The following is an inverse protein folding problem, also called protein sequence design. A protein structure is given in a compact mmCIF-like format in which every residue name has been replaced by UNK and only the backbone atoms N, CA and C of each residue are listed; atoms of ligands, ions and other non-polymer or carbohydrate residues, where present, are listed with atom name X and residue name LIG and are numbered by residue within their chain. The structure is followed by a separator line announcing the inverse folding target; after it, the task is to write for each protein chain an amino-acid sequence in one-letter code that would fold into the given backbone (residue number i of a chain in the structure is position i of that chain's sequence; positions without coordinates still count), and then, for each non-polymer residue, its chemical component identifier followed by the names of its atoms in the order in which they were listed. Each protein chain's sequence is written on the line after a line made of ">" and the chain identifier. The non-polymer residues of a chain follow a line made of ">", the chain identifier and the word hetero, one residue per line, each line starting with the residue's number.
data_IF_647164713324
#
_entry.id   IF_647164713324
#
_cell.length_a   1.000
_cell.length_b   1.000
_cell.length_c   1.000
_cell.angle_alpha   90.00
_cell.angle_beta   90.00
_cell.angle_gamma   90.00
#
_symmetry.space_group_name_H-M   'P 1'
#
loop_
_entity.id
_entity.type
_entity.pdbx_description
1 polymer ?
#
# COMPACT_ATOMS: atom_id res chain seq x y z
N UNK A 1 -28.36 15.46 -25.95
CA UNK A 1 -27.38 15.46 -24.81
C UNK A 1 -27.03 16.12 -24.03
N UNK A 2 -26.70 15.67 -23.21
CA UNK A 2 -25.99 16.71 -21.88
C UNK A 2 -24.75 17.02 -22.38
N UNK A 3 -24.16 18.04 -22.63
CA UNK A 3 -22.52 18.89 -22.56
C UNK A 3 -22.07 18.36 -21.52
N UNK A 4 -20.76 16.97 -21.27
CA UNK A 4 -19.75 17.31 -20.68
C UNK A 4 -18.58 18.10 -21.05
N UNK A 5 -18.22 18.72 -19.68
CA UNK A 5 -16.65 19.87 -19.48
C UNK A 5 -16.01 19.03 -18.91
N UNK A 6 -14.57 18.10 -18.91
CA UNK A 6 -13.82 17.69 -18.72
C UNK A 6 -12.97 18.49 -17.95
N UNK A 7 -12.84 19.05 -16.49
CA UNK A 7 -12.06 19.96 -15.11
C UNK A 7 -10.62 19.21 -14.80
N UNK A 8 -9.40 19.31 -15.86
CA UNK A 8 -8.13 18.85 -15.13
C UNK A 8 -7.67 19.75 -14.39
N UNK A 9 -6.98 19.22 -12.85
CA UNK A 9 -6.70 20.32 -12.27
C UNK A 9 -5.12 19.43 -11.51
N UNK A 10 -4.57 20.17 -11.90
CA UNK A 10 -2.63 20.33 -11.06
C UNK A 10 -2.88 20.77 -10.09
N UNK A 11 -2.89 19.56 -9.00
CA UNK A 11 -2.94 20.53 -7.35
C UNK A 11 -1.66 20.22 -6.72
N UNK A 12 -1.57 21.50 -6.17
CA UNK A 12 0.01 21.56 -5.60
C UNK A 12 -0.27 21.94 -4.07
N UNK A 13 0.47 22.30 -3.16
CA UNK A 13 0.62 22.81 -1.96
C UNK A 13 0.03 23.84 -1.95
N UNK A 14 0.35 24.81 -1.95
CA UNK A 14 0.11 26.26 -2.46
C UNK A 14 -0.91 27.17 -3.76
N UNK A 15 -1.19 26.46 -4.50
CA UNK A 15 -1.79 26.49 -5.44
C UNK A 15 -2.46 25.52 -6.53
N UNK A 16 -3.58 25.77 -6.86
CA UNK A 16 -3.65 24.79 -8.19
C UNK A 16 -3.92 25.23 -9.56
N UNK A 17 -3.88 25.00 -10.62
CA UNK A 17 -4.01 25.13 -12.25
C UNK A 17 -4.45 24.23 -12.35
N UNK A 18 -5.94 24.90 -13.12
CA UNK A 18 -7.33 24.81 -13.54
C UNK A 18 -7.60 24.77 -14.81
N UNK A 19 -7.87 24.02 -15.94
CA UNK A 19 -8.42 23.76 -17.46
C UNK A 19 -9.64 23.39 -17.44
N UNK A 20 -10.44 23.77 -18.35
CA UNK A 20 -11.61 22.79 -18.83
C UNK A 20 -11.22 22.60 -20.15
N UNK A 21 -11.90 21.55 -20.94
CA UNK A 21 -11.82 20.99 -21.89
C UNK A 21 -13.34 20.50 -22.49
N UNK A 22 -13.25 21.05 -23.46
CA UNK A 22 -14.60 20.47 -24.17
C UNK A 22 -14.58 20.11 -25.46
N UNK A 23 -14.94 18.57 -25.36
CA UNK A 23 -14.54 17.59 -26.55
C UNK A 23 -14.93 18.36 -27.90
N UNK A 24 -16.64 18.69 -27.79
CA UNK A 24 -17.13 19.00 -28.93
C UNK A 24 -15.83 19.95 -29.97
N UNK A 25 -15.63 20.64 -28.72
CA UNK A 25 -14.78 21.81 -30.20
C UNK A 25 -13.17 21.47 -29.99
N UNK A 26 -12.63 20.76 -29.23
CA UNK A 26 -11.52 20.44 -29.13
C UNK A 26 -10.50 21.80 -28.28
N UNK A 27 -10.99 22.09 -27.80
CA UNK A 27 -11.19 23.19 -27.07
C UNK A 27 -10.53 23.25 -25.81
N UNK A 28 -9.33 24.20 -25.23
CA UNK A 28 -9.43 24.22 -23.93
C UNK A 28 -9.43 25.65 -23.60
N UNK A 29 -10.76 25.95 -22.31
CA UNK A 29 -11.24 27.29 -21.81
C UNK A 29 -10.79 27.48 -20.45
N UNK A 30 -10.75 28.50 -19.77
CA UNK A 30 -11.04 28.88 -18.83
C UNK A 30 -9.91 28.56 -17.61
N UNK A 31 -8.19 28.47 -18.55
CA UNK A 31 -7.34 28.62 -17.49
C UNK A 31 -7.05 29.38 -16.46
N UNK A 32 -6.92 28.92 -14.88
CA UNK A 32 -6.89 29.58 -14.10
C UNK A 32 -5.94 29.24 -12.98
N UNK A 33 -5.14 29.87 -12.67
CA UNK A 33 -4.29 29.44 -11.07
C UNK A 33 -4.76 29.90 -9.79
N UNK A 34 -5.49 29.12 -8.93
CA UNK A 34 -6.05 29.21 -7.66
C UNK A 34 -5.22 29.47 -6.51
N UNK A 35 -5.87 29.71 -5.38
CA UNK A 35 -5.13 29.29 -4.31
C UNK A 35 -5.50 27.94 -4.18
N UNK A 36 -4.48 27.16 -3.57
CA UNK A 36 -4.72 25.83 -2.34
C UNK A 36 -6.27 25.74 -1.55
N UNK A 37 -6.78 26.15 -1.75
CA UNK A 37 -8.17 26.31 -0.85
C UNK A 37 -9.41 26.02 -1.90
N UNK A 38 -10.27 24.94 -1.68
CA UNK A 38 -11.46 24.17 -1.98
C UNK A 38 -12.40 25.04 -2.58
N UNK A 39 -12.55 26.22 -1.29
CA UNK A 39 -13.53 27.13 -2.16
C UNK A 39 -13.48 28.05 -3.27
N UNK A 40 -11.85 28.13 -3.94
CA UNK A 40 -11.85 28.68 -4.84
C UNK A 40 -12.12 28.34 -5.88
N UNK A 41 -11.59 26.79 -6.12
CA UNK A 41 -12.27 25.96 -6.64
C UNK A 41 -13.82 25.57 -6.99
N UNK A 42 -14.66 26.14 -5.91
CA UNK A 42 -16.21 25.54 -6.21
C UNK A 42 -16.44 27.10 -6.87
N UNK A 43 -16.01 27.81 -6.46
CA UNK A 43 -16.27 29.48 -7.05
C UNK A 43 -16.00 29.40 -8.56
N UNK A 44 -14.83 28.72 -8.75
CA UNK A 44 -14.35 28.39 -10.31
C UNK A 44 -15.29 27.88 -10.83
N UNK A 45 -15.90 26.78 -10.34
CA UNK A 45 -16.45 25.59 -11.21
C UNK A 45 -17.91 26.10 -11.34
N UNK A 46 -18.55 27.45 -10.34
CA UNK A 46 -20.01 27.63 -10.31
C UNK A 46 -19.37 29.25 -11.61
N UNK A 47 -18.53 29.43 -11.39
CA UNK A 47 -18.55 30.52 -12.54
C UNK A 47 -18.71 29.66 -14.44
N UNK A 48 -18.08 28.87 -13.98
CA UNK A 48 -17.89 27.77 -15.11
C UNK A 48 -19.22 27.23 -15.85
N UNK A 49 -20.14 26.82 -14.69
CA UNK A 49 -21.49 26.26 -14.98
C UNK A 49 -22.12 27.77 -15.51
N UNK A 50 -22.26 28.63 -14.51
CA UNK A 50 -23.24 30.01 -15.15
C UNK A 50 -22.86 30.03 -16.94
N UNK A 51 -21.71 29.89 -17.22
CA UNK A 51 -21.11 30.28 -18.51
C UNK A 51 -21.54 29.13 -19.55
N UNK A 52 -21.14 27.77 -19.00
CA UNK A 52 -21.43 26.81 -20.28
C UNK A 52 -23.13 26.47 -19.84
N UNK A 53 -23.96 26.82 -19.07
CA UNK A 53 -25.10 26.16 -19.08
C UNK A 53 -25.37 25.44 -17.82
N UNK A 54 -26.61 25.39 -16.88
CA UNK A 54 -26.96 24.57 -15.80
C UNK A 54 -27.04 22.94 -16.24
N UNK A 55 -27.17 22.76 -17.30
CA UNK A 55 -27.47 21.64 -18.14
C UNK A 55 -26.15 20.91 -18.13
N UNK A 56 -24.91 21.47 -18.16
CA UNK A 56 -23.76 21.29 -18.21
C UNK A 56 -22.99 20.09 -17.31
N UNK A 57 -22.51 18.85 -17.25
CA UNK A 57 -21.63 18.50 -16.91
C UNK A 57 -20.88 18.57 -16.78
N UNK A 58 -20.09 19.09 -15.49
CA UNK A 58 -18.84 19.28 -14.70
C UNK A 58 -17.98 17.52 -14.41
N UNK A 59 -16.83 17.60 -15.04
CA UNK A 59 -16.38 15.77 -14.92
C UNK A 59 -14.61 16.47 -14.25
N UNK A 60 -14.84 16.67 -13.10
CA UNK A 60 -13.76 16.88 -12.52
C UNK A 60 -12.20 16.11 -12.42
N UNK A 61 -11.45 16.31 -12.16
CA UNK A 61 -9.77 15.46 -12.06
C UNK A 61 -8.43 15.77 -11.52
N UNK A 62 -8.09 15.28 -10.75
CA UNK A 62 -6.58 15.35 -10.61
C UNK A 62 -6.06 14.18 -10.47
N UNK A 63 -4.48 14.54 -10.68
CA UNK A 63 -3.57 13.42 -9.80
C UNK A 63 -3.13 13.50 -8.53
N UNK A 64 -2.98 11.99 -7.94
CA UNK A 64 -2.50 11.56 -6.60
C UNK A 64 -1.61 12.08 -6.31
N UNK A 65 -1.69 12.70 -5.28
CA UNK A 65 -0.42 13.51 -4.82
C UNK A 65 -0.14 13.63 -3.12
N UNK A 66 0.74 13.82 -2.49
CA UNK A 66 1.19 14.41 -1.33
C UNK A 66 -0.36 15.57 -0.27
N UNK A 67 -0.67 15.88 -1.22
CA UNK A 67 -1.96 17.19 -0.62
C UNK A 67 -3.39 15.80 -0.05
N UNK A 68 -3.24 14.78 -0.45
CA UNK A 68 -4.46 13.91 -0.06
C UNK A 68 -5.73 14.20 -0.69
N UNK A 69 -7.11 13.69 -0.19
CA UNK A 69 -8.24 13.64 -0.61
C UNK A 69 -9.14 15.01 -0.30
N UNK A 70 -8.87 15.88 0.49
CA UNK A 70 -9.04 17.03 0.72
C UNK A 70 -10.21 17.74 -0.11
N UNK A 71 -9.76 18.25 -1.37
CA UNK A 71 -10.49 18.57 -2.27
C UNK A 71 -11.59 17.59 -3.26
N UNK A 72 -10.97 16.55 -3.22
CA UNK A 72 -11.85 15.49 -3.69
C UNK A 72 -13.35 15.49 -2.77
N UNK A 73 -13.14 15.04 -1.79
CA UNK A 73 -14.08 15.42 -0.90
C UNK A 73 -15.14 16.65 -0.91
N UNK A 74 -14.41 17.48 -1.19
CA UNK A 74 -15.47 18.70 -1.08
C UNK A 74 -15.79 18.88 -2.28
N UNK A 75 -15.46 18.66 -3.05
CA UNK A 75 -16.12 18.53 -4.74
C UNK A 75 -17.45 17.36 -4.60
N UNK A 76 -17.52 16.59 -4.14
CA UNK A 76 -18.26 15.29 -3.81
C UNK A 76 -18.96 15.71 -2.88
N UNK A 77 -19.10 16.83 -2.05
CA UNK A 77 -20.01 17.17 -1.32
C UNK A 77 -20.42 18.34 -1.82
N UNK A 78 -19.97 19.01 -2.57
CA UNK A 78 -20.90 20.01 -3.80
C UNK A 78 -21.58 19.62 -4.45
N UNK A 79 -21.46 17.85 -5.00
CA UNK A 79 -22.53 18.03 -5.63
C UNK A 79 -21.54 17.56 -7.36
N UNK A 80 -20.22 17.65 -7.29
CA UNK A 80 -19.48 17.72 -8.35
C UNK A 80 -19.12 16.29 -8.79
N UNK A 81 -19.00 15.89 -9.84
CA UNK A 81 -18.24 14.35 -10.29
C UNK A 81 -16.78 14.99 -9.75
N UNK A 82 -15.82 13.75 -9.59
CA UNK A 82 -14.19 14.05 -8.91
C UNK A 82 -13.86 13.10 -9.48
N UNK A 83 -12.97 12.83 -9.91
CA UNK A 83 -12.00 11.87 -9.99
C UNK A 83 -10.39 12.12 -9.74
N UNK A 84 -9.93 10.98 -8.80
CA UNK A 84 -8.24 11.16 -8.50
C UNK A 84 -7.92 10.06 -9.36
N UNK A 85 -6.76 10.15 -10.31
CA UNK A 85 -6.13 9.63 -11.31
C UNK A 85 -4.57 9.15 -10.50
N UNK A 86 -4.77 8.14 -10.64
CA UNK A 86 -3.45 7.17 -10.58
C UNK A 86 -2.03 7.94 -11.45
N UNK A 87 -0.89 8.17 -10.36
CA UNK A 87 0.26 9.06 -11.59
C UNK A 87 0.82 7.88 -12.27
N UNK A 88 0.74 6.57 -11.62
CA UNK A 88 1.51 5.06 -12.88
C UNK A 88 0.26 4.82 -13.77
N UNK A 89 -0.27 5.54 -14.06
CA UNK A 89 -1.15 5.27 -15.18
C UNK A 89 -1.20 6.00 -16.37
N UNK A 90 -0.53 7.24 -16.11
CA UNK A 90 -0.41 8.64 -16.89
C UNK A 90 0.78 8.47 -17.69
N UNK A 91 0.36 8.78 -19.05
CA UNK A 91 1.39 8.03 -19.94
C UNK A 91 1.75 9.73 -20.43
N UNK A 92 2.99 10.16 -19.78
CA UNK A 92 3.31 11.48 -20.24
C UNK A 92 4.52 11.38 -21.44
N UNK A 93 3.92 11.97 -22.49
CA UNK A 93 5.24 12.24 -23.66
C UNK A 93 6.38 12.34 -23.44
N UNK A 94 7.67 11.67 -23.41
CA UNK A 94 8.99 11.35 -23.38
C UNK A 94 9.65 12.93 -24.12
N UNK A 95 8.68 13.78 -25.40
CA UNK A 95 8.93 14.98 -25.67
C UNK A 95 8.81 15.98 -25.12
N UNK A 96 7.71 16.40 -23.94
CA UNK A 96 7.74 17.18 -23.51
C UNK A 96 8.97 17.81 -22.30
N UNK A 97 9.60 18.59 -23.38
CA UNK A 97 11.01 19.11 -22.43
C UNK A 97 10.22 20.51 -21.90
N UNK A 98 9.36 20.99 -21.99
CA UNK A 98 8.83 22.36 -20.80
C UNK A 98 7.93 21.16 -19.93
N UNK A 99 7.52 21.38 -18.69
CA UNK A 99 7.12 21.26 -17.56
C UNK A 99 6.44 22.57 -17.35
N UNK A 100 5.28 22.61 -17.44
CA UNK A 100 4.68 23.74 -16.56
C UNK A 100 3.25 23.49 -16.44
N UNK A 101 2.71 24.06 -14.97
CA UNK A 101 1.70 23.65 -14.52
C UNK A 101 0.38 23.61 -14.98
N UNK A 102 -0.03 24.58 -16.25
CA UNK A 102 -0.93 24.60 -17.18
C UNK A 102 -0.99 24.07 -18.34
N UNK A 103 0.35 23.12 -18.76
CA UNK A 103 0.16 21.91 -19.56
C UNK A 103 -0.18 20.69 -18.66
N UNK A 104 -0.14 20.76 -17.74
CA UNK A 104 -0.46 19.50 -16.90
C UNK A 104 -1.52 19.41 -16.60
N UNK A 105 -2.31 20.72 -16.28
CA UNK A 105 -4.09 20.95 -16.42
C UNK A 105 -4.94 20.53 -17.49
N UNK A 106 -4.03 21.01 -18.52
CA UNK A 106 -4.25 20.85 -19.89
C UNK A 106 -4.87 19.06 -20.31
N UNK A 107 -3.53 18.81 -19.91
CA UNK A 107 -3.00 17.31 -20.12
C UNK A 107 -4.35 16.46 -19.49
N UNK A 108 -4.41 16.54 -18.13
CA UNK A 108 -5.57 16.37 -16.83
C UNK A 108 -7.00 16.18 -17.83
N UNK A 109 -7.29 17.30 -18.17
CA UNK A 109 -8.56 17.62 -18.87
C UNK A 109 -8.63 16.13 -20.20
N UNK A 110 -7.98 16.38 -20.72
CA UNK A 110 -7.93 15.55 -22.21
C UNK A 110 -7.83 14.37 -21.67
N UNK A 111 -6.89 13.84 -20.28
CA UNK A 111 -7.22 12.37 -19.94
C UNK A 111 -8.63 11.92 -19.42
N UNK A 112 -8.97 12.85 -18.49
CA UNK A 112 -10.54 12.54 -18.19
C UNK A 112 -11.18 12.60 -19.64
N UNK A 113 -11.50 13.19 -20.79
CA UNK A 113 -11.83 12.71 -22.29
C UNK A 113 -12.10 11.27 -22.54
N UNK A 114 -10.42 10.98 -22.47
CA UNK A 114 -10.25 9.76 -23.55
C UNK A 114 -10.07 8.69 -22.42
N UNK A 115 -10.12 9.00 -20.79
CA UNK A 115 -10.58 7.85 -20.04
C UNK A 115 -9.27 6.82 -20.28
N UNK A 116 -8.12 7.41 -20.54
CA UNK A 116 -7.05 6.33 -20.63
C UNK A 116 -6.21 6.83 -19.16
N UNK A 117 -6.64 6.34 -18.10
CA UNK A 117 -6.50 6.29 -16.73
C UNK A 117 -6.85 5.68 -15.63
N UNK A 118 -5.99 5.29 -14.91
CA UNK A 118 -6.85 4.56 -13.58
C UNK A 118 -7.15 4.95 -12.66
N UNK A 119 -8.01 5.17 -11.71
CA UNK A 119 -8.43 5.96 -10.74
C UNK A 119 -8.33 5.31 -9.55
N UNK A 120 -7.68 6.24 -8.44
CA UNK A 120 -7.62 5.91 -7.39
C UNK A 120 -9.23 5.90 -6.61
N UNK A 121 -8.60 4.62 -5.68
CA UNK A 121 -9.76 4.32 -4.76
C UNK A 121 -10.31 5.17 -3.37
N UNK A 122 -10.77 6.40 -3.21
CA UNK A 122 -10.30 7.38 -1.89
C UNK A 122 -11.39 6.50 -0.99
N UNK A 123 -10.77 6.44 0.08
CA UNK A 123 -10.90 5.51 1.29
C UNK A 123 -11.89 6.76 2.10
N UNK A 124 -12.76 6.25 3.08
CA UNK A 124 -13.43 7.49 4.17
C UNK A 124 -12.70 7.92 5.02
N UNK A 125 -12.77 9.03 5.59
CA UNK A 125 -11.98 10.26 6.71
C UNK A 125 -11.36 8.86 7.86
N UNK A 126 -12.03 8.08 8.11
CA UNK A 126 -12.41 7.17 9.18
C UNK A 126 -10.99 5.96 8.61
N UNK A 127 -11.07 5.33 7.79
CA UNK A 127 -10.49 4.42 7.33
C UNK A 127 -9.12 5.21 6.76
N UNK A 128 -8.91 6.16 6.48
CA UNK A 128 -7.64 7.33 5.89
C UNK A 128 -7.09 7.20 7.57
N UNK A 129 -7.86 7.75 8.83
CA UNK A 129 -7.33 7.25 10.25
C UNK A 129 -6.46 6.23 10.16
N UNK A 130 -7.20 5.47 10.20
CA UNK A 130 -6.82 3.82 9.99
C UNK A 130 -5.35 3.59 9.58
N UNK A 131 -5.47 4.39 8.29
CA UNK A 131 -4.28 4.18 7.44
C UNK A 131 -2.94 4.43 7.45
N UNK A 132 -2.93 5.50 8.49
CA UNK A 132 -1.95 6.32 9.35
C UNK A 132 -1.65 5.98 10.41
N UNK A 133 -2.07 5.01 11.07
CA UNK A 133 -1.37 4.26 12.34
C UNK A 133 -0.63 3.15 11.51
N UNK A 134 -1.18 2.44 10.61
CA UNK A 134 -0.63 1.62 9.62
C UNK A 134 1.07 2.31 9.06
N UNK A 135 0.85 3.79 8.73
CA UNK A 135 2.18 4.51 8.39
C UNK A 135 3.02 4.60 9.11
N UNK A 136 2.99 5.15 10.63
CA UNK A 136 3.59 5.44 11.58
C UNK A 136 4.01 4.05 11.75
N UNK A 137 3.43 2.90 12.36
CA UNK A 137 4.04 1.92 12.23
C UNK A 137 5.57 1.82 11.80
N UNK A 138 5.10 1.64 10.24
CA UNK A 138 5.88 1.24 9.29
C UNK A 138 7.10 2.10 9.02
N UNK A 139 7.11 3.22 9.61
CA UNK A 139 8.21 4.32 9.69
C UNK A 139 9.27 4.64 10.90
N UNK A 140 8.58 4.03 12.11
CA UNK A 140 8.91 3.82 13.00
C UNK A 140 9.94 2.21 12.51
N UNK A 141 9.26 1.39 12.07
CA UNK A 141 10.06 -0.15 11.54
C UNK A 141 11.68 0.82 11.42
N UNK A 142 10.82 1.27 10.10
CA UNK A 142 12.51 1.79 9.15
C UNK A 142 13.23 3.01 10.07
N UNK A 143 13.06 3.25 11.26
CA UNK A 143 13.72 4.02 12.29
C UNK A 143 14.66 2.66 13.26
N UNK A 144 13.59 2.16 13.55
CA UNK A 144 14.46 0.99 14.25
C UNK A 144 15.34 0.36 13.69
N UNK A 145 14.85 -0.09 12.52
CA UNK A 145 16.49 -1.11 11.49
C UNK A 145 17.32 0.12 11.23
N UNK A 146 17.44 1.58 11.10
CA UNK A 146 18.53 2.25 11.67
C UNK A 146 19.35 2.07 12.35
N UNK A 147 18.29 2.96 13.57
CA UNK A 147 18.76 2.38 14.80
C UNK A 147 19.86 0.99 15.26
N UNK A 148 19.50 0.18 14.84
CA UNK A 148 19.93 -1.30 14.92
C UNK A 148 21.13 -1.33 13.78
N UNK A 149 21.40 -0.85 13.22
CA UNK A 149 22.29 -0.69 12.07
C UNK A 149 23.12 0.64 12.69
N UNK A 150 23.11 1.20 13.19
CA UNK A 150 23.85 2.69 13.83
C UNK A 150 24.61 2.07 14.87
N UNK A 151 24.44 1.11 15.55
CA UNK A 151 24.42 0.75 16.90
C UNK A 151 25.67 -0.83 16.57
N UNK A 152 25.13 -1.31 15.58
CA UNK A 152 26.29 -2.48 14.89
C UNK A 152 27.50 -1.94 14.17
N UNK A 153 27.30 -0.56 13.29
CA UNK A 153 28.39 0.08 13.30
C UNK A 153 29.74 0.88 13.78
N UNK A 154 28.60 1.42 15.23
CA UNK A 154 29.92 1.45 16.50
C UNK A 154 30.26 0.46 16.91
N UNK A 155 29.55 -0.89 17.07
CA UNK A 155 30.57 -1.92 18.24
C UNK A 155 31.51 -2.28 16.68
N UNK A 156 31.41 -1.99 15.68
CA UNK A 156 32.17 -2.77 14.71
C UNK A 156 33.97 -2.04 14.87
N UNK A 157 33.23 -0.39 14.57
CA UNK A 157 34.54 0.55 14.72
C UNK A 157 35.42 0.07 16.34
N UNK A 158 34.66 0.04 17.37
CA UNK A 158 35.45 -0.41 18.46
C UNK A 158 35.64 -2.17 18.52
N UNK A 159 35.71 -2.98 17.64
CA UNK A 159 36.36 -4.15 17.88
C UNK A 159 35.23 -5.14 18.65
N UNK A 160 34.20 -4.45 18.88
CA UNK A 160 33.26 -5.67 19.46
C UNK A 160 32.57 -6.34 18.91
N UNK A 161 32.48 -7.52 18.58
CA UNK A 161 31.91 -8.60 17.12
C UNK A 161 31.53 -9.57 18.77
N UNK A 162 30.13 -9.97 18.58
CA UNK A 162 29.35 -10.73 18.98
C UNK A 162 29.46 -12.41 17.60
N UNK A 163 29.55 -13.32 18.35
CA UNK A 163 30.02 -14.52 18.01
C UNK A 163 29.09 -15.25 18.68
N UNK A 164 28.22 -15.70 19.13
CA UNK A 164 27.55 -16.80 19.75
C UNK A 164 26.06 -16.74 19.64
N UNK A 165 25.46 -16.09 18.44
CA UNK A 165 24.60 -16.44 17.21
C UNK A 165 24.35 -15.30 16.67
N UNK A 166 22.95 -14.97 16.69
CA UNK A 166 22.25 -14.22 15.78
C UNK A 166 21.86 -12.62 16.63
N UNK A 167 22.38 -11.49 16.21
CA UNK A 167 22.27 -10.24 16.72
C UNK A 167 20.40 -10.32 16.87
N UNK A 168 20.33 -9.24 17.77
CA UNK A 168 18.73 -9.06 18.30
C UNK A 168 18.24 -10.30 18.89
N UNK A 169 18.95 -11.13 19.72
CA UNK A 169 18.29 -12.23 20.30
C UNK A 169 18.07 -11.82 22.40
N UNK A 170 17.64 -12.37 23.17
CA UNK A 170 17.95 -12.13 24.64
C UNK A 170 19.68 -12.03 24.81
N UNK A 171 20.07 -13.38 24.41
CA UNK A 171 21.87 -13.64 24.54
C UNK A 171 23.04 -11.91 24.06
N UNK A 172 22.20 -11.53 23.02
CA UNK A 172 22.68 -10.62 22.26
C UNK A 172 22.59 -8.97 23.14
N UNK A 173 21.66 -9.01 23.51
CA UNK A 173 20.95 -8.04 24.69
C UNK A 173 21.84 -7.73 25.95
N UNK A 174 21.96 -9.04 26.87
CA UNK A 174 22.79 -9.56 27.23
C UNK A 174 24.35 -9.12 27.49
N UNK A 175 24.73 -9.52 26.50
CA UNK A 175 26.37 -9.20 25.92
C UNK A 175 26.42 -7.70 25.98
N UNK A 176 25.64 -6.83 25.33
CA UNK A 176 25.06 -5.76 24.93
C UNK A 176 25.38 -4.88 26.13
N UNK A 177 24.75 -5.37 26.84
CA UNK A 177 24.53 -4.52 28.53
C UNK A 177 26.12 -4.61 29.43
N UNK A 178 26.67 -5.97 28.76
CA UNK A 178 28.27 -6.42 29.33
C UNK A 178 29.57 -5.74 28.75
N UNK A 179 28.97 -5.08 27.58
CA UNK A 179 29.72 -4.14 27.04
C UNK A 179 30.71 -2.86 27.90
N UNK A 180 31.80 -3.00 28.32
CA UNK A 180 32.43 -1.50 29.35
C UNK A 180 33.36 -1.00 27.92
N UNK A 181 33.41 0.30 27.90
CA UNK A 181 34.99 0.75 27.06
C UNK A 181 36.10 1.32 28.43
N UNK A 182 37.30 1.56 28.32
CA UNK A 182 38.14 2.37 29.13
C UNK A 182 37.69 4.46 29.27
N UNK A 183 36.93 4.18 27.89
CA UNK A 183 36.94 5.84 27.56
C UNK A 183 35.31 5.68 28.04
N UNK A 184 35.18 6.88 28.86
CA UNK A 184 33.60 7.14 29.37
C UNK A 184 32.77 7.66 28.09
N UNK A 185 33.15 8.68 27.76
CA UNK A 185 32.45 8.41 26.34
C UNK A 185 32.09 7.61 25.22
N UNK A 186 32.63 6.68 25.64
CA UNK A 186 32.38 5.89 24.40
C UNK A 186 31.03 4.51 25.00
N UNK A 187 31.21 4.53 26.58
CA UNK A 187 29.86 4.39 27.26
C UNK A 187 28.95 5.00 27.20
N UNK A 188 28.98 6.33 27.65
CA UNK A 188 27.76 6.92 27.37
C UNK A 188 27.22 6.85 25.98
N UNK A 189 27.90 6.89 24.27
CA UNK A 189 27.65 6.89 23.31
C UNK A 189 27.21 5.49 23.35
N UNK A 190 27.43 4.34 23.54
CA UNK A 190 26.83 3.15 23.58
C UNK A 190 25.57 3.33 24.45
N UNK A 191 25.65 3.59 25.13
CA UNK A 191 24.28 3.73 26.34
C UNK A 191 22.89 4.63 25.51
N UNK A 192 23.46 5.89 24.64
CA UNK A 192 22.33 6.61 24.13
C UNK A 192 22.34 5.85 22.48
N UNK A 193 22.98 4.91 21.95
CA UNK A 193 22.26 4.26 21.06
C UNK A 193 21.56 2.90 21.56
N UNK A 194 21.27 2.25 22.80
CA UNK A 194 20.35 1.51 23.25
C UNK A 194 19.39 1.83 23.34
N UNK A 195 19.72 3.27 24.30
CA UNK A 195 18.25 3.82 24.33
C UNK A 195 17.44 3.97 22.82
N UNK A 196 17.80 4.82 21.95
CA UNK A 196 17.35 4.30 21.01
C UNK A 196 16.89 3.61 20.33
N UNK A 197 17.57 2.47 20.34
CA UNK A 197 16.78 1.45 19.84
C UNK A 197 15.77 0.91 20.88
N UNK A 198 16.04 0.98 22.16
CA UNK A 198 14.45 0.55 23.02
C UNK A 198 13.46 1.62 22.85
N UNK A 199 13.45 2.78 22.78
CA UNK A 199 12.51 3.50 22.48
C UNK A 199 11.67 3.09 21.13
N UNK A 200 12.34 2.81 20.04
CA UNK A 200 11.52 2.60 18.92
C UNK A 200 10.88 1.63 19.26
N UNK A 201 11.31 0.62 19.55
CA UNK A 201 10.88 -1.04 19.59
C UNK A 201 9.78 -0.54 20.90
N UNK A 202 9.48 -0.19 22.10
CA UNK A 202 8.26 0.48 22.93
C UNK A 202 7.25 1.30 22.26
N UNK A 203 7.86 2.32 21.24
CA UNK A 203 6.88 2.92 20.37
C UNK A 203 5.95 1.78 19.20
N UNK A 204 6.84 0.97 18.54
CA UNK A 204 6.07 0.45 17.89
C UNK A 204 5.35 -0.99 18.58
N UNK A 205 5.55 -1.47 19.52
CA UNK A 205 4.54 -1.91 20.98
C UNK A 205 3.56 -1.19 21.02
N UNK A 206 3.33 -0.51 21.19
CA UNK A 206 2.34 0.73 21.90
C UNK A 206 1.21 0.73 20.53
N UNK A 207 1.54 0.96 18.95
CA UNK A 207 1.21 1.35 18.37
C UNK A 207 0.77 -0.35 17.55
N UNK A 208 1.18 -1.00 17.94
CA UNK A 208 0.73 -2.34 17.32
C UNK A 208 -0.44 -2.59 18.62
N UNK A 209 0.09 -2.47 20.01
CA UNK A 209 -1.26 -2.47 20.36
C UNK A 209 -2.95 -1.41 20.58
N UNK A 210 -2.34 -0.58 19.75
CA UNK A 210 -3.31 0.35 19.03
C UNK A 210 -4.02 -0.32 18.53
N UNK A 211 -3.11 -1.00 17.16
CA UNK A 211 -3.93 -1.46 15.99
C UNK A 211 -4.91 -3.14 16.42
N UNK A 212 -4.39 -3.39 17.60
CA UNK A 212 -5.19 -4.61 18.18
C UNK A 212 -6.00 -3.96 18.47
N UNK A 213 -6.39 -3.06 19.02
CA UNK A 213 -7.99 -2.41 19.33
C UNK A 213 -8.57 -1.62 18.31
N UNK A 214 -8.04 -1.09 17.45
CA UNK A 214 -8.91 -0.60 16.06
C UNK A 214 -9.26 -2.01 15.69
N UNK A 215 -8.22 -3.44 15.47
CA UNK A 215 -9.14 -4.34 14.63
C UNK A 215 -10.50 -4.72 15.14
N UNK A 216 -11.28 -3.74 16.50
CA UNK A 216 -12.43 -4.33 17.23
C UNK A 216 -13.22 -3.47 16.92
N UNK A 217 -12.73 -2.59 16.07
CA UNK A 217 -13.59 -0.92 14.81
C UNK A 217 -14.62 -2.06 14.10
N UNK A 218 -16.02 -1.65 13.97
CA UNK A 218 -16.63 -2.21 13.58
C UNK A 218 -16.73 -2.16 11.55
N UNK A 219 -16.06 -1.01 11.32
CA UNK A 219 -15.68 -0.73 10.04
C UNK A 219 -14.79 -1.82 9.56
N UNK A 220 -13.95 -1.94 10.16
CA UNK A 220 -13.32 -3.57 9.80
C UNK A 220 -12.98 -5.17 10.73
N UNK A 221 -13.92 -5.00 11.73
CA UNK A 221 -13.59 -6.46 12.31
C UNK A 221 -14.37 -7.42 11.39
N UNK A 222 -15.34 -7.56 10.88
CA UNK A 222 -15.75 -8.59 10.22
C UNK A 222 -14.37 -8.70 9.15
N UNK A 223 -13.82 -7.61 8.14
CA UNK A 223 -12.78 -8.34 7.26
C UNK A 223 -11.25 -8.99 8.12
N UNK A 224 -10.85 -8.01 9.27
CA UNK A 224 -10.13 -8.90 9.66
C UNK A 224 -10.08 -10.44 10.49
N UNK A 225 -11.40 -10.53 11.21
CA UNK A 225 -11.66 -11.97 11.47
C UNK A 225 -11.71 -12.86 10.71
N UNK A 226 -11.91 -12.47 9.10
CA UNK A 226 -11.76 -13.71 7.73
C UNK A 226 -10.61 -13.51 7.15
N UNK A 227 -9.57 -12.27 7.28
CA UNK A 227 -8.11 -12.25 7.10
C UNK A 227 -7.26 -13.39 8.25
N UNK A 228 -7.86 -13.15 9.69
CA UNK A 228 -6.30 -13.66 10.57
C UNK A 228 -6.80 -15.20 10.72
N UNK A 229 -7.89 -15.68 9.68
CA UNK A 229 -8.14 -17.17 10.13
C UNK A 229 -6.76 -17.94 8.66
N UNK A 230 -5.89 -17.26 7.96
CA UNK A 230 -5.11 -17.30 6.60
C UNK A 230 -3.99 -17.35 7.82
N UNK A 231 -3.12 -18.65 7.26
CA UNK A 231 -1.66 -18.86 8.20
C UNK A 231 -0.82 -17.43 7.55
N UNK A 232 0.29 -17.14 8.61
CA UNK A 232 0.89 -16.01 8.45
C UNK A 232 0.72 -14.65 8.59
N UNK A 233 -0.95 -14.31 8.44
CA UNK A 233 -1.77 -13.61 8.34
C UNK A 233 -2.32 -13.00 9.71
N UNK A 234 -1.17 -12.26 10.59
CA UNK A 234 -1.80 -11.78 12.26
C UNK A 234 -2.66 -10.43 12.39
N UNK A 235 -3.14 -9.80 13.43
CA UNK A 235 -4.47 -9.03 13.42
C UNK A 235 -3.77 -7.53 12.86
N UNK A 236 -2.27 -7.17 13.08
CA UNK A 236 -1.27 -6.03 12.89
C UNK A 236 -1.51 -6.40 11.72
N UNK A 237 -1.24 -7.44 10.65
CA UNK A 237 -1.22 -7.59 9.28
C UNK A 237 -2.54 -7.36 8.58
N UNK A 238 -3.55 -8.03 9.07
CA UNK A 238 -5.00 -7.94 8.90
C UNK A 238 -5.51 -6.49 8.25
N UNK A 239 -5.66 -6.07 9.31
CA UNK A 239 -5.52 -4.63 9.57
C UNK A 239 -4.82 -3.97 8.69
N UNK A 240 -3.13 -3.76 8.21
CA UNK A 240 -2.93 -3.26 7.39
C UNK A 240 -3.03 -3.77 5.96
N UNK A 241 -3.55 -4.83 5.57
CA UNK A 241 -4.06 -5.37 4.34
C UNK A 241 -5.15 -4.74 4.01
N UNK A 242 -6.39 -4.99 4.93
CA UNK A 242 -7.61 -3.81 5.16
C UNK A 242 -7.72 -2.28 4.35
N UNK A 243 -6.53 -1.33 5.21
CA UNK A 243 -6.99 -0.93 5.10
C UNK A 243 -5.94 0.55 4.05
N UNK A 244 -5.29 -0.03 3.53
CA UNK A 244 -4.38 0.08 2.20
C UNK A 244 -4.94 -0.68 0.76
N UNK A 245 -5.67 -1.61 0.80
CA UNK A 245 -6.72 -1.70 -0.22
C UNK A 245 -7.58 -1.56 -0.15
N UNK A 246 -8.95 -0.81 0.94
CA UNK A 246 -10.16 -0.11 0.96
C UNK A 246 -11.39 -1.33 0.92
N UNK A 247 -11.80 -1.45 -0.76
CA UNK A 247 -12.31 -1.92 -1.13
C UNK A 247 -12.02 -2.99 -2.32
N UNK A 248 -12.13 -4.36 -1.86
CA UNK A 248 -11.58 -5.31 -2.90
C UNK A 248 -12.77 -6.17 -4.18
N UNK A 249 -14.01 -5.27 -3.72
CA UNK A 249 -15.33 -5.36 -4.74
C UNK A 249 -15.10 -4.76 -6.01
N UNK A 250 -13.69 -3.75 -5.85
CA UNK A 250 -12.96 -2.88 -7.30
C UNK A 250 -12.77 -4.02 -7.91
N UNK A 251 -11.84 -4.94 -7.61
CA UNK A 251 -11.00 -5.55 -8.78
C UNK A 251 -12.04 -6.97 -8.96
N UNK A 252 -12.71 -6.97 -10.32
CA UNK A 252 -13.66 -7.76 -10.60
C UNK A 252 -13.04 -9.65 -10.63
N UNK A 253 -11.91 -9.46 -10.40
CA UNK A 253 -10.83 -11.15 -10.62
C UNK A 253 -9.98 -10.95 -9.65
N UNK A 254 -9.36 -12.07 -8.91
CA UNK A 254 -8.53 -12.52 -8.10
C UNK A 254 -6.88 -11.95 -8.82
N UNK A 255 -7.17 -12.56 -10.26
CA UNK A 255 -5.98 -11.72 -10.84
C UNK A 255 -5.45 -10.38 -11.24
N UNK A 256 -6.46 -9.05 -11.18
CA UNK A 256 -6.89 -7.80 -11.37
C UNK A 256 -6.33 -7.80 -10.17
N UNK A 257 -6.51 -8.08 -8.77
CA UNK A 257 -6.23 -7.60 -7.71
C UNK A 257 -4.73 -8.15 -7.40
N UNK A 258 -4.41 -8.96 -7.78
CA UNK A 258 -2.83 -9.35 -7.88
C UNK A 258 -1.87 -8.78 -8.78
N UNK A 259 -2.28 -8.04 -9.99
CA UNK A 259 -2.10 -7.13 -10.25
C UNK A 259 -1.69 -6.18 -9.94
N UNK A 260 -2.61 -5.43 -9.47
CA UNK A 260 -2.75 -4.41 -8.52
C UNK A 260 -1.58 -4.08 -7.64
N UNK A 261 -1.00 -5.09 -7.31
CA UNK A 261 -0.31 -5.68 -5.83
C UNK A 261 1.31 -5.59 -6.39
N UNK A 262 1.32 -5.96 -7.95
CA UNK A 262 2.37 -5.57 -9.17
C UNK A 262 3.33 -7.45 -8.68
N UNK A 263 2.48 -8.00 -8.02
CA UNK A 263 3.00 -9.64 -8.09
C UNK A 263 2.94 -10.59 -9.32
N UNK A 264 2.23 -9.80 -10.42
CA UNK A 264 2.17 -10.69 -11.35
C UNK A 264 3.82 -10.67 -12.02
N UNK A 265 4.10 -11.52 -13.42
CA UNK A 265 4.90 -11.48 -14.47
C UNK A 265 4.70 -10.50 -14.85
N UNK A 266 5.97 -9.52 -15.80
CA UNK A 266 5.52 -8.80 -16.36
C UNK A 266 5.99 -9.50 -17.85
N UNK A 267 5.88 -9.27 -19.01
CA UNK A 267 6.39 -10.46 -20.28
C UNK A 267 7.27 -9.14 -21.04
N UNK A 268 8.05 -9.72 -22.03
CA UNK A 268 8.09 -8.80 -22.73
C UNK A 268 8.28 -9.81 -24.10
N UNK A 269 7.25 -9.19 -25.33
CA UNK A 269 7.48 -10.50 -26.22
C UNK A 269 7.76 -9.88 -27.89
N UNK A 270 8.67 -10.41 -28.24
CA UNK A 270 8.54 -9.49 -29.83
C UNK A 270 8.40 -10.69 -30.85
N UNK A 271 7.67 -10.73 -31.60
CA UNK A 271 7.44 -11.71 -32.88
C UNK A 271 7.39 -13.19 -32.25
N UNK A 272 8.34 -13.92 -32.55
CA UNK A 272 7.96 -15.41 -32.42
C UNK A 272 9.25 -15.81 -30.98
N UNK A 273 9.62 -14.20 -29.96
CA UNK A 273 10.62 -14.83 -29.00
C UNK A 273 9.54 -14.33 -27.52
N UNK A 274 8.40 -15.09 -26.96
CA UNK A 274 8.34 -14.67 -25.48
C UNK A 274 9.06 -14.76 -24.50
N UNK A 275 9.61 -14.10 -23.73
CA UNK A 275 10.51 -13.61 -22.70
C UNK A 275 9.70 -13.48 -21.24
N UNK A 276 9.25 -14.10 -20.23
CA UNK A 276 8.84 -14.18 -19.47
C UNK A 276 9.85 -13.30 -17.99
N UNK A 277 9.67 -12.25 -17.73
CA UNK A 277 10.60 -11.19 -16.75
C UNK A 277 9.92 -11.75 -15.17
N UNK A 278 10.45 -10.74 -14.61
CA UNK A 278 10.28 -10.94 -13.01
C UNK A 278 9.02 -10.28 -12.58
N UNK A 279 8.59 -9.89 -11.44
CA UNK A 279 7.33 -9.28 -11.34
C UNK A 279 7.23 -8.09 -11.40
N UNK A 280 6.07 -7.71 -11.83
CA UNK A 280 5.93 -5.80 -12.51
C UNK A 280 6.40 -4.86 -11.13
N UNK A 281 6.42 -5.35 -10.16
CA UNK A 281 6.54 -4.38 -8.74
C UNK A 281 5.71 -2.71 -9.23
N UNK A 282 4.95 -2.99 -9.44
CA UNK A 282 3.96 -1.88 -10.41
C UNK A 282 3.13 -1.89 -8.55
N UNK A 283 2.41 -0.45 -8.09
CA UNK A 283 2.08 -1.15 -7.09
C UNK A 283 2.41 -0.97 -5.55
N UNK A 284 1.64 -1.06 -4.59
CA UNK A 284 2.30 -0.90 -3.17
C UNK A 284 3.40 -2.27 -2.63
N UNK A 285 4.57 -1.21 -2.10
CA UNK A 285 5.33 -2.07 -2.09
C UNK A 285 5.74 -2.76 -0.36
N UNK A 286 5.03 -1.86 0.13
CA UNK A 286 4.56 -2.55 1.34
C UNK A 286 4.10 -3.54 1.64
N UNK A 287 2.75 -3.51 0.71
CA UNK A 287 1.72 -4.80 0.81
C UNK A 287 2.85 -5.97 -0.10
N UNK A 288 3.32 -5.75 -1.20
CA UNK A 288 4.19 -6.92 -1.30
C UNK A 288 5.03 -7.46 -0.41
N UNK A 289 5.68 -6.89 -0.08
CA UNK A 289 6.63 -7.45 1.38
C UNK A 289 5.74 -7.62 2.39
N UNK A 290 4.74 -7.19 2.94
CA UNK A 290 3.93 -7.84 3.71
C UNK A 290 3.29 -9.30 3.39
N UNK A 291 2.75 -9.63 2.12
CA UNK A 291 2.58 -10.58 1.54
C UNK A 291 3.40 -11.56 1.41
N UNK A 292 4.88 -11.19 1.33
CA UNK A 292 6.22 -12.10 0.88
C UNK A 292 6.05 -12.95 2.43
N UNK A 293 5.89 -11.88 3.19
CA UNK A 293 6.35 -12.58 4.51
C UNK A 293 5.26 -12.89 5.12
N UNK A 294 4.70 -13.06 5.20
CA UNK A 294 2.92 -14.35 5.34
C UNK A 294 3.68 -15.18 4.56
N UNK A 295 3.54 -15.59 3.39
CA UNK A 295 4.00 -16.22 2.69
C UNK A 295 4.99 -17.23 3.15
N UNK A 296 6.48 -16.53 3.38
CA UNK A 296 7.13 -17.14 3.97
C UNK A 296 6.55 -18.05 5.68
N UNK A 297 6.36 -17.22 6.23
CA UNK A 297 5.60 -17.84 7.28
C UNK A 297 4.75 -19.41 6.80
N UNK A 298 4.31 -19.35 5.89
CA UNK A 298 3.86 -20.61 5.71
C UNK A 298 4.43 -21.79 4.93
N UNK A 299 5.61 -20.96 4.20
CA UNK A 299 6.79 -22.31 3.95
C UNK A 299 7.44 -22.78 5.20
N UNK A 300 7.61 -22.29 6.20
CA UNK A 300 7.96 -23.10 7.59
C UNK A 300 6.96 -24.06 8.49
N UNK A 301 5.49 -24.19 7.79
CA UNK A 301 4.81 -25.10 8.28
C UNK A 301 5.41 -26.47 7.40
N UNK A 302 5.02 -27.77 8.17
CA UNK A 302 4.57 -29.05 7.07
C UNK A 302 3.35 -28.84 6.61
N UNK A 303 3.34 -29.90 5.50
CA UNK A 303 2.81 -29.83 4.51
C UNK A 303 1.39 -30.75 5.08
N UNK A 304 1.90 -31.69 6.04
CA UNK A 304 0.96 -32.31 6.73
C UNK A 304 0.02 -32.21 7.87
N UNK A 305 1.35 -30.93 8.59
CA UNK A 305 1.55 -31.44 10.14
C UNK A 305 -0.09 -30.20 10.53
N UNK A 306 0.06 -30.11 12.24
CA UNK A 306 -0.94 -29.85 12.70
C UNK A 306 -0.40 -28.28 12.43
N UNK A 307 -1.77 -27.45 12.67
CA UNK A 307 -1.90 -25.96 13.23
C UNK A 307 -1.03 -25.80 14.28
N UNK A 308 -0.27 -24.59 13.96
CA UNK A 308 -0.07 -24.03 15.48
C UNK A 308 -0.74 -23.71 16.35
N UNK A 309 -0.29 -23.34 17.77
CA UNK A 309 -1.67 -23.08 18.69
C UNK A 309 -2.11 -21.62 18.50
N UNK A 310 -1.18 -20.62 18.10
CA UNK A 310 -1.28 -19.54 17.19
C UNK A 310 -2.69 -19.14 16.37
N UNK A 311 -2.29 -20.18 15.65
CA UNK A 311 -2.73 -20.30 14.34
C UNK A 311 -4.79 -20.74 14.49
N UNK A 312 -4.67 -21.87 15.48
CA UNK A 312 -5.84 -22.56 15.78
C UNK A 312 -6.56 -21.30 17.04
N UNK A 313 -5.58 -20.43 18.06
CA UNK A 313 -6.50 -19.62 18.39
C UNK A 313 -7.02 -18.61 17.49
N UNK A 314 -6.66 -17.97 16.37
CA UNK A 314 -7.03 -17.52 15.87
C UNK A 314 -8.46 -17.84 15.12
N UNK A 315 -8.59 -18.96 14.40
CA UNK A 315 -9.71 -19.53 14.09
C UNK A 315 -10.46 -20.19 15.13
N UNK A 316 -10.46 -19.97 16.16
CA UNK A 316 -11.55 -20.26 17.21
C UNK A 316 -12.80 -19.37 17.04
N UNK A 317 -13.88 -20.29 17.36
CA UNK A 317 -15.32 -19.34 17.08
C UNK A 317 -15.42 -18.12 15.70
N UNK A 318 -14.40 -18.83 14.48
CA UNK A 318 -15.16 -18.40 13.01
C UNK A 318 -15.65 -19.46 12.62
N UNK A 319 -16.61 -18.70 11.30
CA UNK A 319 -17.03 -19.87 10.24
C UNK A 319 -16.08 -21.15 9.96
N UNK A 320 -16.89 -22.12 10.00
CA UNK A 320 -16.19 -23.62 9.57
C UNK A 320 -15.89 -23.24 7.82
N UNK A 321 -16.89 -22.65 7.13
CA UNK A 321 -16.40 -22.55 5.62
C UNK A 321 -15.10 -21.35 5.59
N UNK A 322 -15.38 -20.23 6.15
CA UNK A 322 -14.23 -19.31 6.33
C UNK A 322 -12.56 -20.37 6.79
N UNK A 323 -12.73 -20.91 7.51
CA UNK A 323 -11.57 -22.05 8.34
C UNK A 323 -10.83 -22.87 7.12
N UNK A 324 -12.14 -23.60 6.80
CA UNK A 324 -11.20 -24.63 5.29
C UNK A 324 -10.91 -24.22 4.28
N UNK A 325 -11.41 -22.18 4.08
CA UNK A 325 -10.82 -21.91 3.00
C UNK A 325 -9.40 -20.99 3.45
N UNK A 326 -8.94 -20.75 4.09
CA UNK A 326 -8.11 -20.44 4.72
C UNK A 326 -6.83 -21.83 4.50
N UNK A 327 -7.77 -22.93 5.77
CA UNK A 327 -6.78 -24.25 5.37
C UNK A 327 -6.44 -25.29 4.01
N UNK A 328 -7.55 -24.76 3.32
CA UNK A 328 -7.42 -25.08 1.48
C UNK A 328 -5.62 -23.99 0.74
N UNK A 329 -6.24 -23.04 1.38
CA UNK A 329 -5.05 -21.65 0.54
C UNK A 329 -3.61 -22.32 1.42
N UNK A 330 -3.63 -22.39 2.57
CA UNK A 330 -2.53 -23.13 3.48
C UNK A 330 -1.51 -24.27 2.48
N UNK A 331 -2.52 -25.15 2.45
CA UNK A 331 -1.88 -26.49 1.57
C UNK A 331 -1.47 -26.32 0.60
N UNK A 332 -2.18 -25.67 -0.14
CA UNK A 332 -1.97 -25.37 -1.70
C UNK A 332 -0.66 -24.73 -1.95
N UNK A 333 -0.43 -23.41 -1.15
CA UNK A 333 0.86 -22.67 -0.93
C UNK A 333 1.99 -23.40 -0.57
N UNK A 334 1.89 -24.29 0.59
CA UNK A 334 2.85 -24.71 0.74
C UNK A 334 3.32 -25.88 -0.20
N UNK A 335 2.42 -26.87 -0.76
CA UNK A 335 2.86 -27.54 -1.68
C UNK A 335 3.30 -27.23 -2.53
N UNK A 336 2.86 -25.62 -3.29
CA UNK A 336 3.55 -25.16 -4.51
C UNK A 336 5.30 -24.58 -3.70
N UNK A 337 5.22 -24.32 -3.02
CA UNK A 337 6.49 -23.81 -2.77
C UNK A 337 7.59 -24.91 -2.54
N UNK A 338 7.55 -25.97 -2.25
CA UNK A 338 7.88 -27.26 -2.05
C UNK A 338 8.32 -27.78 -3.37
N UNK A 339 6.40 -27.98 -4.55
CA UNK A 339 7.42 -28.13 -5.93
C UNK A 339 8.00 -27.20 -6.46
N UNK A 340 8.42 -25.53 -6.66
CA UNK A 340 8.91 -24.69 -6.96
C UNK A 340 10.51 -24.76 -6.32
N UNK A 341 10.83 -25.29 -5.11
CA UNK A 341 11.78 -25.42 -4.39
C UNK A 341 13.01 -26.87 -4.97
N UNK A 342 11.97 -27.58 -5.62
CA UNK A 342 12.22 -29.27 -6.07
C UNK A 342 12.76 -28.92 -7.36
N UNK A 343 11.75 -28.17 -8.07
CA UNK A 343 12.54 -27.93 -9.52
C UNK A 343 13.38 -26.59 -9.47
N UNK A 344 14.36 -26.66 -8.75
CA UNK A 344 15.62 -25.61 -8.32
C UNK A 344 15.37 -24.43 -8.43
N UNK A 345 13.73 -23.73 -8.05
CA UNK A 345 13.61 -22.26 -7.94
C UNK A 345 14.05 -21.25 -6.92
N UNK A 346 14.69 -20.89 -6.91
CA UNK A 346 15.63 -19.91 -5.62
C UNK A 346 13.89 -19.69 -4.81
N UNK A 347 14.19 -19.93 -3.22
CA UNK A 347 13.27 -19.76 -2.36
C UNK A 347 12.69 -18.50 -2.26
N UNK A 348 13.32 -17.64 -3.01
CA UNK A 348 12.57 -16.28 -2.67
C UNK A 348 11.64 -16.17 -4.10
N UNK A 349 11.62 -16.42 -5.45
CA UNK A 349 10.65 -17.10 -5.96
C UNK A 349 9.73 -17.87 -5.77
N UNK A 350 10.20 -19.05 -5.17
CA UNK A 350 8.91 -20.01 -4.67
C UNK A 350 8.23 -19.35 -3.87
N UNK A 351 8.85 -18.35 -2.88
CA UNK A 351 7.56 -17.34 -1.90
C UNK A 351 7.35 -16.18 -2.42
N UNK A 352 7.95 -15.85 -3.44
CA UNK A 352 6.78 -14.89 -4.18
C UNK A 352 5.52 -14.87 -5.14
N UNK A 353 5.99 -16.62 -5.59
CA UNK A 353 4.72 -17.34 -6.30
C UNK A 353 3.60 -17.82 -5.44
N UNK A 354 4.34 -18.00 -4.29
CA UNK A 354 2.76 -18.33 -3.19
C UNK A 354 2.08 -16.99 -2.69
N UNK A 355 3.12 -15.53 -2.75
CA UNK A 355 2.17 -14.54 -2.20
C UNK A 355 1.27 -14.12 -3.14
N UNK A 356 1.84 -14.37 -4.33
CA UNK A 356 0.32 -13.78 -5.83
C UNK A 356 -0.81 -15.13 -5.55
N UNK A 357 -0.53 -16.14 -4.80
CA UNK A 357 -2.00 -16.70 -5.13
C UNK A 357 -2.07 -16.58 -3.68
N UNK A 358 -1.34 -16.17 -2.40
CA UNK A 358 -2.18 -15.75 -1.38
C UNK A 358 -2.73 -14.26 -1.55
N UNK A 359 -2.40 -13.88 -2.61
CA UNK A 359 -3.11 -12.45 -3.02
C UNK A 359 -4.60 -12.86 -3.45
N UNK A 360 -4.84 -14.03 -3.97
CA UNK A 360 -5.73 -14.34 -4.66
C UNK A 360 -6.99 -14.77 -3.59
N UNK A 361 -6.39 -15.83 -3.07
CA UNK A 361 -6.95 -16.39 -2.16
C UNK A 361 -8.14 -15.15 -1.13
N UNK A 362 -6.78 -13.88 -0.40
CA UNK A 362 -7.31 -13.21 0.21
C UNK A 362 -8.46 -12.24 -0.51
N UNK A 363 -8.61 -12.38 -1.99
CA UNK A 363 -9.39 -11.17 -2.85
C UNK A 363 -10.72 -12.27 -2.39
N UNK A 364 -10.65 -13.53 -2.83
CA UNK A 364 -11.94 -14.53 -2.40
C UNK A 364 -12.36 -14.40 -1.66
N UNK A 365 -12.04 -14.84 0.07
CA UNK A 365 -11.94 -14.57 0.83
C UNK A 365 -12.77 -12.75 0.93
N UNK A 366 -12.53 -12.06 1.12
CA UNK A 366 -12.93 -10.71 0.65
C UNK A 366 -14.11 -10.20 0.03
N UNK A 367 -14.16 -10.88 -0.95
CA UNK A 367 -15.38 -10.83 -2.11
C UNK A 367 -16.76 -12.07 -1.92
N UNK A 368 -15.86 -12.74 -1.00
CA UNK A 368 -17.42 -14.00 -1.06
C UNK A 368 -17.08 -15.14 -1.49
N UNK A 369 -15.96 -15.22 -2.38
CA UNK A 369 -15.44 -15.99 -3.32
C UNK A 369 -15.00 -17.30 -3.09
N UNK A 370 -15.59 -18.26 -1.97
CA UNK A 370 -15.03 -19.03 -0.95
C UNK A 370 -15.14 -20.42 -1.11
N UNK A 371 -15.67 -20.46 -2.76
CA UNK A 371 -16.54 -22.12 -2.84
C UNK A 371 -15.00 -23.16 -3.06
#
# INVERSE_FOLDING_TARGET
>A
MESIIYVGMDVHKDSYSICCYKADEDRFYYEKKVNAESKRVLKYLESVNKEFGEDCLLMCGYEAGPTGFGLYRDLIKAGYICVVIAPTSLKHSSNHKIKNDKVDARFLAKTLFTKDYSSVHVTTEHEEAIKEYCRMRLSLKKELTRAKLVLQSFLLRHDKKFTEGNTWTLKYRDWLNKIHFEEDYLNEALNEYMISVNTYEARIKAIENRLKQISLDPAVKDKVDKLVCFCGIETVSAVTIISKVGDFNRFEKAYHFSNYLGLTCGEKSSGQKEKHLGITKSGDRELRCLLSECAKSIKKTSIKGKKSKRLLDRQKEKDPKIIAYADKCRYRLRSKIAYLELRGKSANVATTAAARELACFIWGMMTDHIA
#
